data_IF_904130584575
#
_entry.id   IF_904130584575
#
_cell.length_a   1.000
_cell.length_b   1.000
_cell.length_c   1.000
_cell.angle_alpha   90.00
_cell.angle_beta   90.00
_cell.angle_gamma   90.00
#
_symmetry.space_group_name_H-M   'P 1'
#
loop_
_entity.id
_entity.type
_entity.pdbx_description
1 polymer ?
#
# COMPACT_ATOMS: atom_id res chain seq x y z
N UNK A 1 1.28 -27.57 -32.10
CA UNK A 1 1.28 -25.67 -32.79
C UNK A 1 0.29 -24.93 -31.85
N UNK A 2 -1.03 -25.39 -31.87
CA UNK A 2 -2.15 -24.27 -31.17
C UNK A 2 -2.20 -24.30 -30.12
N UNK A 3 -1.95 -25.59 -29.07
CA UNK A 3 -1.59 -25.71 -27.39
C UNK A 3 -0.68 -24.32 -27.05
N UNK A 4 0.41 -24.18 -27.71
CA UNK A 4 1.54 -23.30 -27.21
C UNK A 4 0.80 -21.93 -27.49
N UNK A 5 0.01 -21.39 -28.26
CA UNK A 5 -0.76 -20.45 -28.30
C UNK A 5 -1.29 -19.85 -26.99
N UNK A 6 -2.51 -21.25 -27.06
CA UNK A 6 -2.93 -20.84 -25.35
C UNK A 6 -2.03 -20.68 -24.47
N UNK A 7 -1.23 -21.56 -23.81
CA UNK A 7 -0.21 -21.50 -22.96
C UNK A 7 0.30 -20.40 -22.62
N UNK A 8 1.25 -19.82 -23.99
CA UNK A 8 2.01 -18.36 -23.88
C UNK A 8 0.38 -17.15 -23.37
N UNK A 9 -0.51 -17.26 -24.12
CA UNK A 9 -1.81 -16.34 -23.69
C UNK A 9 -2.17 -16.42 -21.99
N UNK A 10 -2.41 -17.60 -21.42
CA UNK A 10 -2.67 -18.22 -20.22
C UNK A 10 -1.43 -16.84 -19.13
N UNK A 11 -0.19 -17.57 -19.47
CA UNK A 11 0.46 -16.91 -18.65
C UNK A 11 0.96 -15.25 -18.89
N UNK A 12 0.37 -14.83 -19.83
CA UNK A 12 0.62 -13.20 -20.31
C UNK A 12 -0.85 -12.81 -18.98
N UNK A 13 -1.85 -13.51 -19.19
CA UNK A 13 -3.16 -12.40 -18.34
C UNK A 13 -2.96 -12.89 -16.61
N UNK A 14 -1.83 -13.47 -16.18
CA UNK A 14 -1.46 -13.88 -14.38
C UNK A 14 -0.33 -13.10 -14.17
N UNK A 15 0.26 -12.58 -15.35
CA UNK A 15 1.37 -11.66 -14.87
C UNK A 15 0.89 -9.93 -14.35
N UNK A 16 -0.48 -9.93 -14.11
CA UNK A 16 -1.03 -8.66 -13.41
C UNK A 16 -1.24 -8.83 -11.92
N UNK A 17 -0.20 -9.58 -11.56
CA UNK A 17 -0.27 -9.55 -10.03
C UNK A 17 0.28 -8.64 -9.35
N UNK A 18 -0.13 -7.37 -8.34
CA UNK A 18 0.76 -6.91 -7.58
C UNK A 18 2.10 -6.10 -7.91
N UNK A 19 2.22 -5.61 -9.14
CA UNK A 19 3.34 -5.19 -9.32
C UNK A 19 4.00 -4.40 -8.67
N UNK A 20 5.29 -4.01 -7.69
CA UNK A 20 6.07 -3.22 -7.14
C UNK A 20 5.82 -1.29 -8.29
N UNK A 21 5.74 -0.58 -7.30
CA UNK A 21 5.82 0.55 -8.08
C UNK A 21 6.51 1.01 -9.04
N UNK A 22 6.56 1.58 -10.36
CA UNK A 22 7.34 1.53 -10.78
C UNK A 22 8.36 2.58 -10.62
N UNK A 23 8.04 3.69 -9.62
CA UNK A 23 9.33 4.27 -8.57
C UNK A 23 9.28 3.91 -7.62
N UNK A 24 10.14 3.04 -6.71
CA UNK A 24 10.24 2.99 -5.60
C UNK A 24 9.81 4.24 -4.67
N UNK A 25 8.63 3.71 -3.43
CA UNK A 25 8.40 5.31 -2.62
C UNK A 25 9.12 5.02 -1.31
N UNK A 26 9.96 6.89 -1.49
CA UNK A 26 11.09 6.53 0.05
C UNK A 26 9.82 7.19 0.96
N UNK A 27 10.98 6.95 2.39
CA UNK A 27 10.89 7.48 3.67
C UNK A 27 10.08 8.76 3.61
N UNK A 28 10.90 9.72 2.25
CA UNK A 28 10.11 11.25 2.38
C UNK A 28 8.94 11.34 2.14
N UNK A 29 8.19 10.46 0.80
CA UNK A 29 7.42 10.58 0.78
C UNK A 29 6.09 10.19 1.21
N UNK A 30 6.43 9.08 1.87
CA UNK A 30 5.41 8.68 2.95
C UNK A 30 5.49 9.66 4.42
N UNK A 31 6.31 10.15 4.95
CA UNK A 31 6.16 11.41 5.83
C UNK A 31 5.28 12.30 5.21
N UNK A 32 5.30 13.10 3.79
CA UNK A 32 4.50 14.08 3.31
C UNK A 32 3.32 13.25 3.48
N UNK A 33 3.06 12.47 3.74
CA UNK A 33 1.05 11.92 3.92
C UNK A 33 1.24 11.75 5.15
N UNK A 34 1.67 12.46 6.19
CA UNK A 34 1.18 13.04 7.59
C UNK A 34 0.38 11.65 8.52
N UNK A 35 0.83 10.46 7.77
CA UNK A 35 0.00 9.17 8.32
C UNK A 35 0.44 9.22 9.49
N UNK A 36 1.51 9.12 10.32
CA UNK A 36 1.97 9.30 11.69
C UNK A 36 1.46 10.46 13.04
N UNK A 37 0.94 11.33 11.62
CA UNK A 37 0.48 12.52 12.77
C UNK A 37 -0.96 12.20 13.09
N UNK A 38 -2.05 11.64 11.77
CA UNK A 38 -3.41 10.97 11.81
C UNK A 38 -3.58 10.30 12.31
N UNK A 39 -2.83 9.20 12.55
CA UNK A 39 -3.01 7.92 12.98
C UNK A 39 -1.90 7.62 13.79
N UNK A 40 -2.39 6.86 15.02
CA UNK A 40 -1.42 5.71 16.20
C UNK A 40 -0.94 4.49 15.30
N UNK A 41 -0.24 4.43 14.48
CA UNK A 41 0.04 3.14 13.84
C UNK A 41 1.69 2.53 14.61
N UNK A 42 1.47 1.23 14.01
CA UNK A 42 2.52 0.45 15.33
C UNK A 42 3.76 -0.02 14.38
N UNK A 43 3.74 -0.19 12.84
CA UNK A 43 4.47 -0.37 12.00
C UNK A 43 5.51 0.95 11.46
N UNK A 44 6.94 0.68 12.10
CA UNK A 44 7.87 1.55 11.59
C UNK A 44 7.97 2.42 9.90
N UNK A 45 8.20 3.48 9.65
CA UNK A 45 8.56 3.78 8.33
C UNK A 45 8.92 3.47 7.44
N UNK A 46 9.69 2.54 7.60
CA UNK A 46 10.75 1.54 7.02
C UNK A 46 10.23 0.00 6.49
N UNK A 47 9.43 0.07 7.44
CA UNK A 47 8.04 -1.79 7.37
C UNK A 47 7.21 -1.42 6.65
N UNK A 48 6.48 0.06 6.38
CA UNK A 48 5.80 0.36 5.39
C UNK A 48 5.99 0.79 3.96
N UNK A 49 7.34 1.33 4.35
CA UNK A 49 8.18 1.75 2.58
C UNK A 49 8.71 -0.03 2.08
N UNK A 50 8.90 -0.82 2.89
CA UNK A 50 9.80 -1.96 2.32
C UNK A 50 7.72 -2.73 1.75
N UNK A 51 6.67 -2.63 2.65
CA UNK A 51 5.50 -3.27 1.75
C UNK A 51 5.28 -2.38 0.66
N UNK A 52 5.09 -1.36 0.67
CA UNK A 52 4.69 -0.52 -0.30
C UNK A 52 5.73 -0.45 -1.88
N UNK A 53 6.99 -1.04 -1.18
CA UNK A 53 7.63 -1.68 -2.49
C UNK A 53 7.71 -2.81 -3.14
N UNK A 54 7.01 -3.42 -2.31
CA UNK A 54 7.43 -5.39 -3.01
C UNK A 54 5.81 -5.05 -3.25
N UNK A 55 4.96 -4.76 -2.79
CA UNK A 55 3.37 -5.30 -2.68
C UNK A 55 2.56 -4.04 -3.53
N UNK A 56 2.88 -2.81 -3.52
CA UNK A 56 2.31 -1.61 -4.04
C UNK A 56 1.58 -1.13 -3.19
N UNK A 57 0.96 -1.82 -2.38
CA UNK A 57 0.07 -1.07 -1.38
C UNK A 57 0.26 -1.84 0.42
N UNK A 58 -0.53 -1.41 1.46
CA UNK A 58 -0.63 -1.56 2.71
C UNK A 58 -1.55 -1.36 3.68
N UNK A 59 -2.06 -2.46 4.04
CA UNK A 59 -3.36 -2.02 4.96
C UNK A 59 -2.66 -2.53 6.18
N UNK A 60 -3.02 -1.53 7.75
CA UNK A 60 -2.76 -1.26 8.71
C UNK A 60 -3.73 -1.57 9.70
N UNK A 61 -3.92 -1.90 10.82
CA UNK A 61 -4.48 -1.56 12.02
C UNK A 61 -4.16 -0.33 12.81
N UNK A 62 -5.07 0.18 12.92
CA UNK A 62 -4.70 1.48 13.45
C UNK A 62 -5.84 2.42 14.19
N UNK A 63 -5.31 3.64 14.99
CA UNK A 63 -6.09 4.49 15.25
C UNK A 63 -6.13 5.68 14.90
N UNK A 64 -7.36 6.33 14.81
CA UNK A 64 -7.25 7.92 14.41
C UNK A 64 -6.40 8.69 15.63
N UNK A 65 -5.61 9.69 15.71
CA UNK A 65 -4.78 10.31 16.39
C UNK A 65 -5.76 11.79 16.82
N UNK A 66 -6.69 11.19 17.51
CA UNK A 66 -7.71 12.32 18.30
C UNK A 66 -7.38 12.45 19.73
N UNK A 67 -7.11 13.32 20.79
CA UNK A 67 -7.09 13.41 21.99
C UNK A 67 -8.53 13.23 22.58
N UNK A 68 -8.50 11.74 23.60
CA UNK A 68 -9.38 11.62 24.45
C UNK A 68 -10.82 10.64 23.85
N UNK A 69 -10.36 10.17 22.51
CA UNK A 69 -10.89 8.98 21.68
C UNK A 69 -10.14 8.16 21.46
N UNK A 70 -10.63 6.95 21.59
CA UNK A 70 -10.20 5.43 20.83
C UNK A 70 -10.97 5.23 19.83
N UNK A 71 -10.92 5.50 18.36
CA UNK A 71 -11.42 5.54 16.90
C UNK A 71 -10.33 3.90 16.46
N UNK A 72 -10.92 3.24 16.93
CA UNK A 72 -10.47 2.11 15.42
C UNK A 72 -10.90 2.06 14.39
N UNK A 73 -9.65 2.28 13.71
CA UNK A 73 -9.86 2.39 11.70
C UNK A 73 -8.45 1.35 10.97
N UNK A 74 -8.84 0.71 9.73
CA UNK A 74 -8.41 0.57 8.82
C UNK A 74 -7.66 1.69 7.97
N UNK A 75 -6.54 1.90 7.99
CA UNK A 75 -5.35 2.65 6.94
C UNK A 75 -4.96 1.72 6.13
N UNK A 76 -5.39 2.26 4.66
CA UNK A 76 -5.09 1.82 3.29
C UNK A 76 -4.10 2.84 2.68
N UNK A 77 -2.53 2.16 2.26
CA UNK A 77 -1.87 3.24 1.89
C UNK A 77 -1.21 1.91 0.45
N UNK A 78 -1.94 2.89 -0.60
CA UNK A 78 -1.78 2.69 -1.95
C UNK A 78 -0.26 3.84 -2.64
N UNK A 79 0.52 2.78 -3.49
CA UNK A 79 1.70 3.60 -4.29
C UNK A 79 1.18 3.38 -5.67
N UNK A 80 0.63 4.40 -6.26
CA UNK A 80 -0.08 4.67 -7.38
C UNK A 80 1.18 5.60 -8.38
N UNK A 81 1.04 5.83 -9.52
CA UNK A 81 1.78 6.72 -10.68
C UNK A 81 1.89 7.83 -9.67
N UNK A 82 0.65 8.56 -9.45
CA UNK A 82 0.98 9.99 -8.81
C UNK A 82 1.25 9.96 -7.54
N UNK A 83 1.49 9.42 -6.79
CA UNK A 83 2.12 9.20 -5.48
C UNK A 83 1.16 8.56 -4.40
N UNK A 84 1.08 8.89 -3.09
CA UNK A 84 0.77 8.23 -2.14
C UNK A 84 -0.73 8.18 -1.76
N UNK A 85 -1.36 7.56 -1.90
CA UNK A 85 -2.92 7.44 -1.50
C UNK A 85 -3.26 7.23 -0.19
N UNK A 86 -4.09 7.87 0.83
CA UNK A 86 -4.24 6.94 2.18
C UNK A 86 -5.69 7.30 1.86
N UNK A 87 -5.96 5.85 2.20
CA UNK A 87 -7.74 5.78 2.82
C UNK A 87 -8.03 5.13 4.03
N UNK A 88 -9.01 5.55 4.75
CA UNK A 88 -9.49 4.88 5.82
C UNK A 88 -10.77 4.16 5.46
N UNK A 89 -10.77 3.27 6.55
CA UNK A 89 -11.99 2.60 6.67
C UNK A 89 -12.41 2.13 8.42
N UNK A 90 -13.76 2.40 8.02
CA UNK A 90 -14.29 1.82 9.91
C UNK A 90 -13.85 0.35 9.85
N UNK A 91 -13.54 0.27 11.27
CA UNK A 91 -13.38 -1.37 11.51
C UNK A 91 -14.52 -1.60 12.61
#
# INVERSE_FOLDING_TARGET
MKCWLVIALLISVTAACSLPPEVPVTRAELMKTQIYRNYVIKESPEEIVNALNKEGEVIMDSRRNVPGKDIPVHVKILATSEGLDVLEYER
#
